data_IF_411743155386
#
_entry.id   IF_411743155386
#
_cell.length_a   1.000
_cell.length_b   1.000
_cell.length_c   1.000
_cell.angle_alpha   90.00
_cell.angle_beta   90.00
_cell.angle_gamma   90.00
#
_symmetry.space_group_name_H-M   'P 1'
#
loop_
_entity.id
_entity.type
_entity.pdbx_description
1 polymer ?
#
# COMPACT_ATOMS: atom_id res chain seq x y z
N UNK A 1 44.74 -9.83 21.32
CA UNK A 1 43.47 -10.05 21.69
C UNK A 1 42.60 -9.25 20.76
N UNK A 2 42.07 -10.08 19.93
CA UNK A 2 40.84 -9.41 19.37
C UNK A 2 39.46 -9.14 19.99
N UNK A 3 39.47 -7.50 20.03
CA UNK A 3 37.81 -7.07 20.71
C UNK A 3 37.22 -7.52 19.87
N UNK A 4 36.35 -8.28 19.64
CA UNK A 4 34.89 -8.49 18.31
C UNK A 4 34.06 -6.93 18.79
N UNK A 5 33.34 -6.33 18.29
CA UNK A 5 32.09 -5.62 18.41
C UNK A 5 31.17 -6.28 18.53
N UNK A 6 30.32 -6.31 19.66
CA UNK A 6 29.04 -7.03 19.84
C UNK A 6 28.18 -7.16 18.97
N UNK A 7 28.00 -5.08 18.38
CA UNK A 7 27.13 -5.28 17.14
C UNK A 7 27.23 -5.86 16.19
N UNK A 8 27.81 -6.37 16.00
CA UNK A 8 28.41 -7.40 14.57
C UNK A 8 28.46 -8.85 14.79
N UNK A 9 28.03 -9.35 16.08
CA UNK A 9 28.10 -10.77 16.99
C UNK A 9 26.31 -11.03 15.70
N UNK A 10 26.32 -11.69 14.65
CA UNK A 10 24.95 -12.35 14.55
C UNK A 10 25.31 -13.71 14.88
N UNK A 11 24.27 -14.18 15.03
CA UNK A 11 23.51 -15.66 14.46
C UNK A 11 23.36 -15.95 13.22
N UNK A 12 24.57 -16.56 12.61
CA UNK A 12 24.61 -16.26 11.06
C UNK A 12 25.80 -16.97 10.97
N UNK A 13 25.91 -17.53 9.73
CA UNK A 13 27.53 -18.55 9.48
C UNK A 13 27.90 -17.32 8.80
N UNK A 14 29.32 -16.96 9.11
CA UNK A 14 30.40 -16.33 8.90
C UNK A 14 31.55 -17.03 7.74
N UNK A 15 30.77 -18.23 7.45
CA UNK A 15 31.36 -18.75 5.95
C UNK A 15 31.17 -18.34 4.76
N UNK A 16 32.77 -17.96 4.09
CA UNK A 16 32.74 -17.81 3.02
C UNK A 16 32.10 -18.99 1.68
N UNK A 17 31.03 -19.09 1.20
CA UNK A 17 30.14 -20.19 0.30
C UNK A 17 30.00 -19.60 -0.90
N UNK A 18 31.06 -21.10 -1.52
CA UNK A 18 31.12 -20.88 -3.34
C UNK A 18 30.01 -21.28 -3.63
N UNK A 19 29.47 -20.21 -4.72
CA UNK A 19 28.18 -19.99 -5.10
C UNK A 19 28.11 -20.59 -6.54
N UNK A 20 29.12 -21.30 -6.81
CA UNK A 20 29.44 -21.69 -8.39
C UNK A 20 29.48 -23.34 -7.62
N UNK A 21 29.60 -23.86 -6.56
CA UNK A 21 28.68 -25.41 -6.23
C UNK A 21 27.44 -25.53 -6.51
N UNK A 22 26.92 -26.57 -6.98
CA UNK A 22 25.52 -26.98 -6.88
C UNK A 22 24.93 -26.92 -5.95
N UNK A 23 24.21 -26.25 -5.35
CA UNK A 23 22.87 -26.61 -4.74
C UNK A 23 22.67 -27.68 -3.98
N UNK A 24 23.01 -28.66 -3.03
CA UNK A 24 22.42 -29.71 -2.57
C UNK A 24 21.03 -29.50 -2.56
N UNK A 25 20.18 -30.09 -3.51
CA UNK A 25 18.73 -29.99 -3.71
C UNK A 25 18.24 -30.58 -2.20
N UNK A 26 17.56 -29.65 -1.18
CA UNK A 26 16.85 -30.23 -0.43
C UNK A 26 15.84 -31.19 -0.67
N UNK A 27 16.04 -32.92 -0.57
CA UNK A 27 14.74 -33.67 -0.70
C UNK A 27 13.50 -33.36 -0.75
N UNK A 28 12.83 -33.48 -2.20
CA UNK A 28 11.23 -32.94 -2.33
C UNK A 28 10.48 -32.88 -1.03
N UNK A 29 10.09 -32.51 -0.28
CA UNK A 29 9.43 -32.21 1.09
C UNK A 29 10.19 -32.20 2.36
N UNK A 30 11.41 -31.71 2.64
CA UNK A 30 12.15 -31.62 3.73
C UNK A 30 11.89 -29.78 4.09
N UNK A 31 11.48 -29.46 5.05
CA UNK A 31 11.06 -28.13 5.68
C UNK A 31 12.69 -27.92 6.51
N UNK A 32 12.65 -26.33 6.38
CA UNK A 32 14.09 -25.85 6.64
C UNK A 32 13.74 -26.08 8.75
N UNK A 33 14.43 -26.69 9.20
CA UNK A 33 14.28 -26.76 10.59
C UNK A 33 14.07 -25.09 11.10
N UNK A 34 14.99 -24.84 10.88
CA UNK A 34 15.83 -23.26 11.67
C UNK A 34 14.02 -22.35 11.11
N UNK A 35 13.41 -22.39 10.02
CA UNK A 35 11.96 -21.80 9.59
C UNK A 35 11.44 -22.08 10.63
N UNK A 36 10.95 -23.79 10.75
CA UNK A 36 9.77 -24.05 11.48
C UNK A 36 10.23 -23.38 13.05
N UNK A 37 11.07 -23.44 13.51
CA UNK A 37 11.91 -22.73 14.81
C UNK A 37 11.29 -21.21 14.75
N UNK A 38 11.58 -20.63 13.99
CA UNK A 38 11.28 -18.61 13.95
C UNK A 38 9.29 -18.69 13.25
N UNK A 39 9.08 -19.51 12.72
CA UNK A 39 7.71 -19.16 12.34
C UNK A 39 6.95 -20.57 12.28
N UNK A 40 6.48 -20.80 14.07
CA UNK A 40 5.82 -21.89 14.19
C UNK A 40 4.45 -21.94 13.38
N UNK A 41 3.86 -20.38 12.93
CA UNK A 41 2.43 -20.46 12.40
C UNK A 41 2.61 -20.70 10.58
N UNK A 42 3.91 -20.80 10.11
CA UNK A 42 3.90 -20.60 8.97
C UNK A 42 4.24 -22.70 8.26
N UNK A 43 4.94 -22.98 9.55
CA UNK A 43 4.62 -24.54 9.17
C UNK A 43 3.66 -25.33 9.52
N UNK A 44 2.82 -24.49 9.25
CA UNK A 44 1.04 -25.13 9.42
C UNK A 44 0.73 -25.65 7.97
N UNK A 45 0.90 -26.94 7.27
CA UNK A 45 0.53 -27.53 6.19
C UNK A 45 -0.61 -26.79 5.55
N UNK A 46 -0.47 -26.28 4.76
CA UNK A 46 -1.71 -25.53 4.18
C UNK A 46 -2.99 -26.18 4.34
N UNK A 47 -2.76 -27.68 4.33
CA UNK A 47 -4.87 -28.37 4.85
C UNK A 47 -5.27 -27.65 5.94
N UNK A 48 -3.97 -27.61 7.30
CA UNK A 48 -4.88 -27.15 8.28
C UNK A 48 -5.41 -25.87 8.45
N UNK A 49 -4.99 -24.76 7.55
CA UNK A 49 -5.20 -23.41 7.35
C UNK A 49 -6.53 -23.79 6.38
N UNK A 50 -7.00 -24.66 5.87
CA UNK A 50 -7.63 -24.74 4.78
C UNK A 50 -8.92 -25.38 5.93
N UNK A 51 -8.51 -26.25 6.63
CA UNK A 51 -9.57 -26.58 7.76
C UNK A 51 -9.80 -25.59 8.75
N UNK A 52 -9.64 -25.38 9.15
CA UNK A 52 -9.79 -23.63 10.14
C UNK A 52 -10.28 -22.54 9.06
N UNK A 53 -10.47 -22.44 8.02
CA UNK A 53 -11.08 -21.36 7.09
C UNK A 53 -12.45 -22.11 6.98
N UNK A 54 -12.44 -23.49 6.78
CA UNK A 54 -13.89 -24.40 6.64
C UNK A 54 -14.50 -24.21 7.82
N UNK A 55 -13.90 -24.40 8.92
CA UNK A 55 -14.37 -24.55 10.54
C UNK A 55 -15.49 -22.98 11.04
N UNK A 56 -14.50 -21.90 10.52
CA UNK A 56 -14.75 -20.55 10.43
C UNK A 56 -15.91 -20.07 9.67
N UNK A 57 -16.03 -20.76 8.74
CA UNK A 57 -17.67 -20.40 7.15
C UNK A 57 -18.75 -21.72 8.54
N UNK A 58 -18.84 -22.56 8.81
CA UNK A 58 -19.79 -23.08 9.44
C UNK A 58 -19.91 -22.34 11.15
N UNK A 59 -19.34 -21.92 11.39
CA UNK A 59 -19.12 -21.16 12.62
C UNK A 59 -20.32 -19.96 12.53
N UNK A 60 -20.09 -19.40 11.05
CA UNK A 60 -20.87 -18.10 10.52
C UNK A 60 -22.12 -18.24 9.72
N UNK A 61 -22.51 -19.88 9.63
CA UNK A 61 -23.48 -20.24 9.23
C UNK A 61 -24.52 -20.20 10.36
N UNK A 62 -23.77 -20.88 10.94
CA UNK A 62 -24.40 -21.71 12.20
C UNK A 62 -25.25 -20.06 13.30
N UNK A 63 -24.26 -19.21 13.17
CA UNK A 63 -24.77 -18.16 13.51
C UNK A 63 -26.06 -16.92 12.63
N UNK A 64 -26.05 -17.39 12.06
CA UNK A 64 -27.13 -16.34 10.55
C UNK A 64 -28.68 -17.15 10.91
N UNK A 65 -28.53 -18.59 10.89
CA UNK A 65 -29.83 -19.09 11.52
C UNK A 65 -30.15 -19.31 13.15
N UNK A 66 -29.64 -18.51 13.99
CA UNK A 66 -30.25 -18.02 14.65
C UNK A 66 -30.75 -16.50 15.02
N UNK A 67 -30.49 -15.94 13.61
CA UNK A 67 -30.73 -14.65 13.54
C UNK A 67 -32.29 -14.57 13.09
N UNK A 68 -33.14 -15.28 12.37
CA UNK A 68 -33.63 -15.94 11.13
C UNK A 68 -35.11 -16.24 12.45
N UNK A 69 -34.98 -16.89 13.21
CA UNK A 69 -36.32 -17.15 14.22
C UNK A 69 -36.71 -15.46 15.17
N UNK A 70 -36.47 -14.47 14.53
CA UNK A 70 -36.87 -13.33 15.14
C UNK A 70 -38.41 -13.05 15.16
N UNK A 71 -39.43 -12.88 16.05
CA UNK A 71 -41.05 -13.05 15.80
C UNK A 71 -40.82 -11.41 15.39
N UNK A 72 -42.15 -12.05 14.00
CA UNK A 72 -42.38 -11.07 12.99
C UNK A 72 -43.00 -9.50 13.23
N UNK A 73 -43.15 -9.61 14.76
CA UNK A 73 -44.16 -8.55 15.03
C UNK A 73 -43.16 -6.87 15.62
N UNK A 74 -41.97 -7.11 15.31
CA UNK A 74 -40.99 -5.95 15.93
C UNK A 74 -40.39 -5.18 14.54
N UNK A 75 -41.44 -3.86 14.40
CA UNK A 75 -41.48 -3.17 12.85
C UNK A 75 -40.21 -2.73 12.29
N UNK A 76 -39.65 -2.67 11.49
CA UNK A 76 -38.50 -3.36 10.93
C UNK A 76 -37.80 -1.85 11.13
N UNK A 77 -38.56 -0.98 10.90
CA UNK A 77 -38.73 0.36 10.85
C UNK A 77 -37.48 0.69 12.38
N UNK A 78 -37.87 0.47 13.24
CA UNK A 78 -37.82 0.77 14.74
C UNK A 78 -36.14 -0.10 15.35
N UNK A 79 -36.04 -1.46 14.21
CA UNK A 79 -34.75 -2.50 14.38
C UNK A 79 -33.50 -1.64 13.66
N UNK A 80 -33.64 -1.69 12.54
CA UNK A 80 -33.21 -0.62 11.75
C UNK A 80 -32.40 0.53 12.81
N UNK A 81 -33.57 1.93 13.21
CA UNK A 81 -33.10 2.94 13.88
C UNK A 81 -31.93 2.62 15.13
N UNK A 82 -32.39 1.60 16.09
CA UNK A 82 -31.37 1.03 17.06
C UNK A 82 -30.31 0.58 16.93
N UNK A 83 -30.24 0.26 15.51
CA UNK A 83 -28.72 -0.77 14.78
C UNK A 83 -28.09 0.37 14.75
N UNK A 84 -29.07 1.43 13.68
CA UNK A 84 -27.81 2.44 13.23
C UNK A 84 -27.47 3.63 14.69
N UNK A 85 -28.31 3.23 15.55
CA UNK A 85 -28.17 4.15 16.96
C UNK A 85 -26.68 3.64 17.49
N UNK A 86 -26.86 2.15 17.78
CA UNK A 86 -25.55 1.15 18.20
C UNK A 86 -24.61 1.58 17.34
N UNK A 87 -24.31 1.76 16.10
CA UNK A 87 -23.15 1.51 15.63
C UNK A 87 -22.50 3.23 15.78
N UNK A 88 -23.44 4.14 15.77
CA UNK A 88 -22.75 5.41 16.11
C UNK A 88 -22.41 5.61 17.89
N UNK A 89 -22.61 4.92 18.29
CA UNK A 89 -21.99 5.03 19.63
C UNK A 89 -20.90 4.30 19.75
N UNK A 90 -21.03 2.77 19.27
CA UNK A 90 -19.61 2.03 18.80
C UNK A 90 -18.57 3.02 18.57
N UNK A 91 -18.66 3.92 16.94
CA UNK A 91 -18.03 4.92 16.51
C UNK A 91 -17.52 5.49 17.21
N UNK A 92 -18.13 5.80 18.43
CA UNK A 92 -17.99 7.27 19.51
C UNK A 92 -16.73 6.93 20.56
N UNK A 93 -17.67 5.62 20.64
CA UNK A 93 -16.46 4.85 21.55
C UNK A 93 -15.19 4.22 21.42
N UNK A 94 -15.22 4.09 20.22
CA UNK A 94 -14.18 3.48 19.60
C UNK A 94 -12.82 4.73 18.93
N UNK A 95 -13.77 5.93 19.18
CA UNK A 95 -13.38 7.12 18.80
C UNK A 95 -12.45 7.75 19.81
N UNK A 96 -13.19 7.59 20.95
CA UNK A 96 -12.31 8.18 22.37
C UNK A 96 -11.29 7.53 22.48
N UNK A 97 -11.25 6.08 22.42
CA UNK A 97 -10.38 4.87 21.89
C UNK A 97 -8.97 5.08 21.60
N UNK A 98 -9.33 5.80 20.44
CA UNK A 98 -7.89 6.52 19.61
C UNK A 98 -7.82 7.21 20.42
N UNK A 99 -6.59 7.72 21.22
CA UNK A 99 -6.00 8.11 22.08
C UNK A 99 -5.46 9.05 20.79
N UNK A 100 -5.40 10.36 20.79
CA UNK A 100 -5.29 11.18 19.93
C UNK A 100 -4.21 10.61 19.15
N UNK A 101 -3.70 10.73 17.61
CA UNK A 101 -2.82 10.17 16.41
C UNK A 101 -1.13 11.11 17.21
N UNK A 102 -1.59 12.46 17.95
CA UNK A 102 -0.01 12.94 18.29
C UNK A 102 -0.03 12.55 20.02
N UNK A 103 -0.78 11.72 20.89
CA UNK A 103 -0.42 11.14 21.75
C UNK A 103 0.14 10.12 21.30
N UNK A 104 -0.22 9.05 20.71
CA UNK A 104 0.68 8.01 20.59
C UNK A 104 2.04 8.39 19.26
N UNK A 105 2.41 9.84 18.31
CA UNK A 105 3.57 9.87 18.31
C UNK A 105 4.81 10.25 19.62
N UNK A 106 3.89 10.89 20.67
CA UNK A 106 4.37 11.02 22.07
C UNK A 106 5.29 9.51 22.48
N UNK A 107 5.03 8.82 22.59
CA UNK A 107 5.43 7.74 22.72
C UNK A 107 6.25 6.45 21.83
N UNK A 108 6.20 7.21 20.61
CA UNK A 108 7.35 6.73 19.65
C UNK A 108 8.74 7.23 19.86
N UNK A 109 9.52 6.69 20.15
CA UNK A 109 11.00 7.04 19.85
C UNK A 109 11.60 7.37 18.41
N UNK A 110 12.21 8.21 18.41
CA UNK A 110 12.21 8.18 16.79
C UNK A 110 13.21 7.82 16.26
N UNK A 111 12.48 6.84 15.38
CA UNK A 111 13.11 5.56 14.59
C UNK A 111 14.19 6.13 13.71
N UNK A 112 15.39 6.05 14.33
CA UNK A 112 16.96 5.89 14.04
C UNK A 112 16.76 5.30 12.59
N UNK A 113 15.98 5.12 11.70
CA UNK A 113 15.95 4.02 10.51
C UNK A 113 17.80 4.94 9.12
N UNK A 114 18.12 4.02 9.27
CA UNK A 114 19.18 4.13 8.28
C UNK A 114 18.55 3.49 6.63
N UNK A 115 18.98 4.85 5.94
CA UNK A 115 17.80 4.66 4.41
C UNK A 115 19.28 3.73 3.96
N UNK A 116 18.36 2.67 3.60
CA UNK A 116 18.65 1.80 2.45
C UNK A 116 18.33 2.25 1.03
N UNK A 117 19.05 2.65 0.17
CA UNK A 117 18.87 2.91 -1.41
C UNK A 117 18.59 1.56 -2.18
N UNK A 118 16.84 1.74 -2.22
CA UNK A 118 16.78 0.83 -3.44
C UNK A 118 16.91 1.73 -5.03
N UNK A 119 17.52 0.74 -5.43
CA UNK A 119 17.32 1.01 -6.91
C UNK A 119 16.11 0.32 -7.51
N UNK A 120 15.46 1.19 -8.12
CA UNK A 120 14.23 0.47 -9.14
C UNK A 120 14.50 0.33 -10.62
N UNK A 121 14.36 -1.32 -10.69
CA UNK A 121 14.77 -1.44 -12.11
C UNK A 121 13.17 -1.22 -12.70
N UNK A 122 13.29 -0.90 -14.20
CA UNK A 122 12.20 -1.08 -15.02
C UNK A 122 12.20 -1.99 -15.85
N UNK A 123 11.31 -2.89 -15.56
CA UNK A 123 11.06 -4.26 -16.34
C UNK A 123 10.09 -3.79 -17.13
N UNK A 124 10.35 -3.27 -18.85
CA UNK A 124 9.21 -3.02 -20.07
C UNK A 124 8.84 -4.54 -20.45
N UNK A 125 7.51 -4.79 -20.26
CA UNK A 125 6.83 -6.17 -20.68
C UNK A 125 5.86 -5.63 -21.92
N UNK A 126 6.57 -5.51 -22.84
CA UNK A 126 5.77 -5.24 -24.43
C UNK A 126 5.38 -6.93 -24.55
N UNK A 127 4.05 -7.33 -24.47
CA UNK A 127 3.35 -8.50 -24.44
C UNK A 127 2.55 -8.38 -25.43
N UNK A 128 2.54 -8.37 -27.17
CA UNK A 128 1.40 -7.79 -28.31
C UNK A 128 0.66 -8.94 -28.42
N UNK A 129 -1.05 -8.82 -28.76
CA UNK A 129 -1.62 -9.57 -28.52
C UNK A 129 -1.83 -10.59 -29.42
N UNK A 130 -2.21 -11.50 -29.32
CA UNK A 130 -2.31 -12.76 -30.75
C UNK A 130 -3.77 -12.76 -30.91
N UNK A 131 -4.00 -12.32 -32.31
CA UNK A 131 -5.23 -12.42 -33.07
C UNK A 131 -5.50 -13.64 -33.58
N UNK A 132 -6.21 -13.89 -32.94
CA UNK A 132 -7.21 -14.97 -33.06
C UNK A 132 -7.87 -14.89 -34.24
N UNK A 133 -7.58 -15.80 -35.60
CA UNK A 133 -8.37 -15.90 -36.89
C UNK A 133 -8.94 -17.27 -37.18
N UNK A 134 -10.74 -17.28 -36.58
CA UNK A 134 -11.14 -17.94 -37.08
C UNK A 134 -12.26 -18.85 -36.39
N UNK A 135 -13.61 -17.84 -36.79
CA UNK A 135 -15.12 -19.17 -36.78
C UNK A 135 -16.38 -17.63 -37.13
N UNK A 136 -16.60 -17.58 -38.32
CA UNK A 136 -17.76 -17.04 -39.05
C UNK A 136 -19.38 -17.69 -39.13
N UNK A 137 -20.06 -17.74 -37.50
CA UNK A 137 -21.57 -18.38 -38.33
C UNK A 137 -22.33 -17.11 -38.52
N UNK A 138 -22.55 -16.85 -39.79
CA UNK A 138 -24.13 -16.12 -40.17
C UNK A 138 -24.71 -14.60 -39.08
N UNK A 139 -24.60 -13.51 -39.37
CA UNK A 139 -24.19 -12.52 -38.80
C UNK A 139 -25.48 -11.54 -38.90
N UNK A 140 -26.63 -12.19 -39.51
CA UNK A 140 -27.65 -11.05 -39.82
C UNK A 140 -28.66 -10.82 -38.87
N UNK A 141 -29.34 -11.96 -38.04
CA UNK A 141 -30.25 -11.92 -37.20
C UNK A 141 -29.35 -11.32 -35.47
N UNK A 142 -28.25 -11.79 -35.27
CA UNK A 142 -27.58 -11.55 -34.23
C UNK A 142 -27.09 -10.07 -33.62
N UNK A 143 -27.16 -9.28 -34.82
CA UNK A 143 -26.20 -7.57 -34.89
C UNK A 143 -27.12 -6.71 -34.40
N UNK A 144 -28.45 -6.97 -34.08
CA UNK A 144 -29.52 -6.05 -33.60
C UNK A 144 -29.31 -6.36 -31.98
N UNK A 145 -29.24 -7.79 -31.20
CA UNK A 145 -28.96 -7.70 -30.24
C UNK A 145 -27.93 -7.66 -29.59
N UNK A 146 -26.82 -8.01 -30.34
CA UNK A 146 -25.32 -7.69 -29.98
C UNK A 146 -24.84 -5.99 -29.86
N UNK A 147 -25.89 -5.22 -31.00
CA UNK A 147 -25.65 -3.47 -30.68
C UNK A 147 -25.98 -3.27 -29.24
N UNK A 148 -27.66 -3.85 -28.93
CA UNK A 148 -28.12 -3.61 -27.09
C UNK A 148 -27.01 -3.52 -26.12
N UNK A 149 -26.87 -5.17 -26.09
CA UNK A 149 -25.54 -5.52 -25.42
C UNK A 149 -24.58 -5.27 -25.36
N UNK A 150 -23.77 -4.35 -26.49
CA UNK A 150 -22.90 -3.64 -26.08
C UNK A 150 -22.67 -2.43 -25.86
N UNK A 151 -24.24 -1.66 -26.46
CA UNK A 151 -24.41 -0.51 -25.67
C UNK A 151 -24.15 -0.29 -23.73
N UNK A 152 -24.87 -1.17 -23.41
CA UNK A 152 -25.23 -1.74 -21.92
C UNK A 152 -23.39 -1.92 -21.45
N UNK A 153 -23.14 -2.57 -21.89
CA UNK A 153 -21.90 -2.91 -21.46
C UNK A 153 -21.21 -1.62 -21.51
N UNK A 154 -20.91 -0.85 -22.44
CA UNK A 154 -20.28 0.24 -22.52
C UNK A 154 -21.07 1.57 -21.46
N UNK A 155 -21.95 1.39 -21.33
CA UNK A 155 -22.59 2.52 -19.91
C UNK A 155 -21.97 1.94 -18.67
N UNK A 156 -22.18 0.61 -18.41
CA UNK A 156 -21.65 -0.15 -17.85
C UNK A 156 -20.25 -0.03 -17.26
N UNK A 157 -19.22 -0.18 -17.84
CA UNK A 157 -17.64 0.72 -17.93
C UNK A 157 -17.33 2.07 -18.02
N UNK A 158 -18.23 3.04 -18.26
CA UNK A 158 -18.30 4.33 -18.36
C UNK A 158 -18.80 4.03 -16.62
N UNK A 159 -19.52 3.85 -16.53
CA UNK A 159 -19.96 4.09 -14.67
C UNK A 159 -18.82 3.59 -13.65
N UNK A 160 -18.17 2.38 -13.89
CA UNK A 160 -17.02 2.07 -13.22
C UNK A 160 -15.70 2.81 -13.52
N UNK A 161 -15.26 2.97 -14.51
CA UNK A 161 -14.37 4.33 -15.07
C UNK A 161 -14.50 5.23 -14.15
N UNK A 162 -15.63 6.18 -13.70
CA UNK A 162 -16.10 7.32 -13.31
C UNK A 162 -16.54 7.02 -11.42
N UNK A 163 -16.47 5.82 -11.21
CA UNK A 163 -16.43 5.21 -9.99
C UNK A 163 -14.87 5.13 -9.30
N UNK A 164 -14.27 4.64 -10.39
CA UNK A 164 -12.74 4.69 -10.24
C UNK A 164 -12.06 5.69 -10.17
N UNK A 165 -12.36 7.19 -11.48
CA UNK A 165 -11.80 7.74 -11.09
C UNK A 165 -12.01 8.73 -9.84
N UNK A 166 -13.30 9.12 -9.40
CA UNK A 166 -14.05 9.68 -7.97
C UNK A 166 -12.80 8.96 -6.85
N UNK A 167 -12.74 7.74 -6.99
CA UNK A 167 -11.94 7.18 -5.64
C UNK A 167 -10.40 7.60 -5.95
N UNK A 168 -10.06 6.69 -7.13
CA UNK A 168 -8.50 7.79 -7.36
C UNK A 168 -8.48 9.18 -6.93
N UNK A 169 -9.31 9.94 -7.23
CA UNK A 169 -9.15 11.52 -7.32
C UNK A 169 -8.57 11.29 -5.31
N UNK A 170 -9.33 10.54 -4.72
CA UNK A 170 -9.08 10.60 -3.00
C UNK A 170 -7.65 10.27 -2.26
N UNK A 171 -7.52 9.41 -3.21
CA UNK A 171 -5.84 8.97 -2.90
C UNK A 171 -4.82 9.44 -3.59
N UNK A 172 -4.81 10.02 -5.00
CA UNK A 172 -4.42 10.80 -5.73
C UNK A 172 -4.38 12.25 -5.04
N UNK A 173 -3.98 12.29 -3.48
CA UNK A 173 -3.57 13.21 -2.78
C UNK A 173 -2.39 14.05 -3.85
N UNK A 174 -2.66 15.11 -4.22
CA UNK A 174 -1.75 15.91 -5.09
C UNK A 174 -0.59 16.51 -3.60
N UNK A 175 -0.12 15.41 -2.90
CA UNK A 175 1.26 15.52 -1.99
C UNK A 175 2.24 15.52 -3.27
N UNK A 176 2.55 16.41 -4.60
CA UNK A 176 3.40 16.94 -5.11
C UNK A 176 4.77 17.22 -4.09
N UNK A 177 4.88 16.72 -3.51
CA UNK A 177 6.62 16.64 -3.04
C UNK A 177 7.36 16.41 -4.46
N UNK A 178 7.87 17.55 -4.36
CA UNK A 178 8.40 18.48 -5.74
C UNK A 178 9.96 18.16 -4.81
N UNK A 179 10.42 16.91 -5.24
CA UNK A 179 11.92 16.68 -4.03
C UNK A 179 12.65 18.52 -4.19
N UNK A 180 13.26 18.47 -3.04
CA UNK A 180 14.66 20.16 -3.26
C UNK A 180 15.64 20.01 -4.21
N UNK A 181 15.49 20.68 -5.36
CA UNK A 181 16.62 20.29 -6.15
C UNK A 181 17.96 20.85 -5.78
N UNK A 182 18.28 21.61 -4.62
CA UNK A 182 19.48 22.17 -4.10
C UNK A 182 19.60 21.55 -3.10
N UNK A 183 20.64 21.59 -2.29
CA UNK A 183 20.62 20.90 -0.69
C UNK A 183 20.42 21.95 0.01
N UNK A 184 20.14 20.93 1.25
CA UNK A 184 19.61 21.67 2.48
C UNK A 184 20.28 22.82 3.00
N UNK A 185 21.55 22.94 2.65
CA UNK A 185 22.53 24.15 3.43
C UNK A 185 22.15 25.15 2.38
N UNK A 186 22.34 25.45 1.14
CA UNK A 186 22.05 26.05 0.43
C UNK A 186 20.75 26.61 0.65
N UNK A 187 19.67 25.81 0.70
CA UNK A 187 18.09 26.41 1.18
C UNK A 187 18.01 27.21 2.29
N UNK A 188 18.80 26.49 3.49
CA UNK A 188 18.89 27.24 4.58
C UNK A 188 19.65 28.44 4.72
N UNK A 189 20.44 28.73 3.73
CA UNK A 189 21.25 30.41 3.45
C UNK A 189 19.90 30.82 3.45
N UNK A 190 19.50 31.04 2.10
CA UNK A 190 18.78 31.46 0.90
C UNK A 190 17.79 31.79 1.98
N UNK A 191 17.27 30.98 3.21
CA UNK A 191 15.99 31.21 4.07
C UNK A 191 16.66 32.25 4.90
N UNK A 192 17.90 32.53 5.65
CA UNK A 192 18.22 33.17 6.17
C UNK A 192 18.55 35.05 5.48
N UNK A 193 18.48 34.38 4.44
CA UNK A 193 18.59 36.01 3.50
C UNK A 193 17.82 36.57 3.46
N UNK A 194 16.55 35.77 2.90
CA UNK A 194 14.94 36.41 2.50
C UNK A 194 13.78 36.27 3.59
N UNK A 195 14.22 35.54 4.65
CA UNK A 195 13.70 35.67 5.71
C UNK A 195 12.56 34.52 6.10
N UNK A 196 12.25 33.76 4.88
CA UNK A 196 10.79 33.02 4.21
C UNK A 196 11.45 31.71 4.70
N UNK A 197 10.71 30.89 5.23
CA UNK A 197 10.97 29.46 4.82
C UNK A 197 10.55 28.68 3.95
N UNK A 198 10.92 28.33 3.34
CA UNK A 198 11.06 27.20 1.98
C UNK A 198 9.60 25.83 1.86
N UNK A 199 9.47 25.08 3.33
CA UNK A 199 8.78 24.30 3.46
C UNK A 199 7.58 25.38 3.75
N UNK A 200 6.84 26.40 3.71
CA UNK A 200 6.18 27.13 4.25
C UNK A 200 5.53 27.81 3.03
N UNK A 201 6.49 27.79 2.18
CA UNK A 201 5.41 28.06 0.69
C UNK A 201 4.74 26.85 0.34
N UNK A 202 3.86 27.54 -0.82
CA UNK A 202 3.13 26.76 -1.82
C UNK A 202 4.06 26.38 -2.78
N UNK A 203 3.60 25.33 -3.72
CA UNK A 203 4.10 24.69 -4.90
C UNK A 203 4.60 25.29 -6.05
N UNK A 204 3.83 26.62 -6.06
CA UNK A 204 4.41 27.24 -7.32
C UNK A 204 5.27 28.66 -6.47
N UNK A 205 4.99 28.45 -5.33
CA UNK A 205 6.08 29.51 -4.93
C UNK A 205 7.50 28.69 -4.65
N UNK A 206 6.98 27.30 -4.24
CA UNK A 206 8.39 26.66 -4.43
C UNK A 206 9.34 26.60 -5.69
N UNK A 207 8.86 26.74 -6.88
CA UNK A 207 9.45 26.50 -7.88
C UNK A 207 10.06 28.19 -8.35
N UNK A 208 9.65 29.08 -7.56
CA UNK A 208 10.27 30.31 -8.33
C UNK A 208 11.26 30.32 -7.05
N UNK A 209 11.27 29.90 -5.62
CA UNK A 209 12.17 29.84 -4.84
C UNK A 209 13.40 28.86 -5.16
N UNK A 210 13.01 27.73 -6.03
CA UNK A 210 14.07 27.27 -6.33
C UNK A 210 15.17 27.81 -7.71
N UNK A 211 14.14 28.63 -8.50
CA UNK A 211 14.75 29.56 -9.66
C UNK A 211 15.62 31.00 -9.05
N UNK A 212 15.22 31.26 -7.91
CA UNK A 212 15.97 32.32 -7.34
C UNK A 212 17.50 31.49 -6.60
N UNK A 213 17.26 30.50 -5.59
CA UNK A 213 18.41 29.75 -5.16
C UNK A 213 19.63 29.17 -6.25
N UNK A 214 19.05 29.15 -7.29
CA UNK A 214 20.31 28.76 -8.46
C UNK A 214 20.54 29.76 -9.08
N UNK A 215 19.79 30.91 -9.16
CA UNK A 215 20.83 32.22 -9.26
C UNK A 215 21.71 33.09 -8.40
N UNK A 216 21.43 32.88 -7.15
CA UNK A 216 21.57 32.89 -5.91
C UNK A 216 23.11 32.26 -5.62
N UNK A 217 22.89 30.79 -6.16
CA UNK A 217 23.92 29.69 -5.67
C UNK A 217 25.48 30.32 -7.23
N UNK A 218 24.35 30.82 -8.19
CA UNK A 218 25.61 31.13 -9.48
C UNK A 218 26.55 32.39 -8.60
N UNK A 219 25.90 33.40 -8.33
CA UNK A 219 26.72 34.45 -7.78
C UNK A 219 27.37 34.43 -6.51
N UNK A 220 26.84 33.81 -5.91
CA UNK A 220 28.09 33.05 -4.74
C UNK A 220 29.28 32.27 -5.34
N UNK A 221 29.31 31.36 -5.97
CA UNK A 221 30.07 30.68 -7.03
C UNK A 221 31.01 32.08 -7.53
N UNK A 222 30.75 32.95 -8.28
CA UNK A 222 31.11 33.90 -8.93
C UNK A 222 31.93 34.67 -7.67
N UNK A 223 31.41 35.66 -6.80
CA UNK A 223 31.64 36.03 -5.97
C UNK A 223 32.97 35.50 -4.79
N UNK A 224 33.24 34.24 -4.83
CA UNK A 224 34.21 33.62 -4.56
C UNK A 224 35.41 32.79 -4.91
N UNK A 225 35.67 33.64 -6.12
CA UNK A 225 36.62 33.26 -7.61
C UNK A 225 37.44 34.59 -7.72
#
# INVERSE_FOLDING_TARGET
MVRFDPLFEFDAPQTYCDVSAPLSPLPAGEHDPWFDRVHPDHSRPGAELSRELEAKLQEQELKDDKENQRPVTSDLRTILISKNKQLKNEKKEKKKEFRSLKEMRAMHEPFKGKKEQKQEQEHKNRRKPLVDVGNRPDVRWKRERAVMVTSKEKKEMKNLQELLSRHNKKFKATHTYEPPQHSVRVVRQWERETKKSYYALSAEERAQANEEIAVWKKRQAEASH
#
